data_IF_979298669865
#
_entry.id   IF_979298669865
#
_cell.length_a   1.000
_cell.length_b   1.000
_cell.length_c   1.000
_cell.angle_alpha   90.00
_cell.angle_beta   90.00
_cell.angle_gamma   90.00
#
_symmetry.space_group_name_H-M   'P 1'
#
loop_
_entity.id
_entity.type
_entity.pdbx_description
1 polymer ?
#
# COMPACT_ATOMS: atom_id res chain seq x y z
N UNK A 1 11.14 1.96 11.47
CA UNK A 1 11.48 2.89 10.03
C UNK A 1 10.20 3.33 10.58
N UNK A 2 10.32 5.17 9.44
CA UNK A 2 9.19 5.68 9.23
C UNK A 2 9.50 6.09 7.89
N UNK A 3 8.67 6.35 7.02
CA UNK A 3 8.30 6.84 6.01
C UNK A 3 7.98 8.71 6.26
N UNK A 4 9.00 9.39 5.59
CA UNK A 4 8.60 10.96 5.52
C UNK A 4 8.80 11.14 4.02
N UNK A 5 8.65 12.76 4.03
CA UNK A 5 9.10 13.66 3.17
C UNK A 5 10.83 13.63 3.39
N UNK A 6 11.93 13.68 2.43
CA UNK A 6 13.06 13.81 2.23
C UNK A 6 13.04 15.53 3.02
N UNK A 7 14.18 15.84 4.02
CA UNK A 7 14.19 16.97 3.95
C UNK A 7 16.01 17.88 3.60
N UNK A 8 16.30 19.13 3.88
CA UNK A 8 17.58 19.63 3.43
C UNK A 8 18.89 19.06 4.09
N UNK A 9 18.52 18.61 5.46
CA UNK A 9 19.66 17.78 6.24
C UNK A 9 19.45 16.17 5.86
N UNK A 10 19.26 15.84 4.92
CA UNK A 10 19.34 14.14 4.66
C UNK A 10 19.88 14.29 3.08
N UNK A 11 20.21 15.52 2.90
CA UNK A 11 20.45 15.55 1.37
C UNK A 11 22.40 14.58 1.02
N UNK A 12 22.99 14.84 2.00
CA UNK A 12 24.84 14.16 2.02
C UNK A 12 24.01 12.63 1.85
N UNK A 13 22.78 12.37 2.83
CA UNK A 13 22.69 10.47 3.12
C UNK A 13 22.35 10.28 2.13
N UNK A 14 21.16 11.02 1.58
CA UNK A 14 20.23 10.57 0.18
C UNK A 14 21.35 10.17 -0.87
N UNK A 15 22.49 11.31 -1.52
CA UNK A 15 23.74 11.22 -2.44
C UNK A 15 24.62 10.02 -2.06
N UNK A 16 24.40 9.92 -0.90
CA UNK A 16 25.47 8.57 -0.58
C UNK A 16 25.33 7.23 -0.80
N UNK A 17 23.38 7.10 -0.17
CA UNK A 17 22.83 6.02 -0.89
C UNK A 17 22.68 6.22 -3.25
N UNK A 18 22.62 7.31 -3.50
CA UNK A 18 22.56 7.08 -4.68
C UNK A 18 24.52 6.71 -5.64
N UNK A 19 25.32 7.24 -5.11
CA UNK A 19 26.58 6.48 -5.08
C UNK A 19 26.46 5.15 -4.52
N UNK A 20 26.56 4.76 -3.70
CA UNK A 20 26.35 3.42 -3.73
C UNK A 20 25.85 2.73 -4.50
N UNK A 21 24.39 3.45 -5.28
CA UNK A 21 23.57 2.69 -5.66
C UNK A 21 24.00 2.00 -7.38
N UNK A 22 25.33 3.49 -7.75
CA UNK A 22 25.80 3.59 -8.94
C UNK A 22 26.71 2.80 -8.84
N UNK A 23 27.35 1.96 -8.31
CA UNK A 23 28.17 0.95 -8.17
C UNK A 23 27.68 -0.34 -8.56
N UNK A 24 26.66 -0.30 -8.83
CA UNK A 24 26.13 -1.83 -9.42
C UNK A 24 26.11 -1.82 -11.21
N UNK A 25 26.37 -3.09 -11.27
CA UNK A 25 26.84 -3.50 -13.10
C UNK A 25 25.01 -2.97 -13.63
N UNK A 26 24.31 -2.91 -13.09
CA UNK A 26 22.92 -3.28 -13.42
C UNK A 26 22.10 -1.21 -13.40
N UNK A 27 23.17 -0.48 -12.85
CA UNK A 27 22.59 0.96 -12.89
C UNK A 27 23.00 1.60 -13.86
N UNK A 28 22.23 2.26 -14.13
CA UNK A 28 22.40 3.21 -15.66
C UNK A 28 22.68 4.55 -15.12
N UNK A 29 23.43 5.01 -13.64
CA UNK A 29 23.61 6.43 -12.95
C UNK A 29 25.26 5.84 -13.23
N UNK A 30 25.63 7.53 -13.07
CA UNK A 30 26.89 7.74 -13.17
C UNK A 30 26.77 9.04 -12.42
N UNK A 31 28.67 9.36 -12.30
CA UNK A 31 29.28 10.66 -11.62
C UNK A 31 27.98 11.96 -11.65
N UNK A 32 27.55 11.91 -13.13
CA UNK A 32 26.83 13.11 -13.27
C UNK A 32 25.19 13.07 -12.81
N UNK A 33 24.38 11.91 -12.92
CA UNK A 33 23.28 11.56 -12.35
C UNK A 33 23.32 10.57 -11.23
N UNK A 34 22.34 10.83 -10.31
CA UNK A 34 21.77 11.95 -9.91
C UNK A 34 22.83 12.59 -9.33
N UNK A 35 22.41 14.13 -9.67
CA UNK A 35 24.00 15.01 -9.02
C UNK A 35 22.49 15.82 -7.71
N UNK A 36 23.33 16.65 -7.17
CA UNK A 36 23.34 16.96 -5.07
C UNK A 36 22.39 18.16 -6.01
N UNK A 37 21.80 18.98 -7.47
CA UNK A 37 20.99 19.80 -8.18
C UNK A 37 19.82 19.00 -8.20
N UNK A 38 19.82 18.12 -8.79
CA UNK A 38 18.45 17.30 -8.81
C UNK A 38 18.11 16.79 -7.39
N UNK A 39 18.69 16.53 -6.71
CA UNK A 39 18.37 15.81 -5.32
C UNK A 39 17.97 16.98 -4.48
N UNK A 40 18.60 18.27 -4.32
CA UNK A 40 18.39 19.29 -3.73
C UNK A 40 16.85 19.79 -4.21
N UNK A 41 16.09 19.86 -5.96
CA UNK A 41 15.48 20.43 -6.12
C UNK A 41 13.94 19.29 -5.62
N UNK A 42 14.25 17.89 -5.77
CA UNK A 42 13.50 16.87 -5.47
C UNK A 42 12.62 16.90 -4.06
N UNK A 43 13.82 17.46 -2.89
CA UNK A 43 13.53 17.86 -1.75
C UNK A 43 12.46 19.27 -1.52
N UNK A 44 13.19 20.19 -2.15
CA UNK A 44 12.45 21.64 -1.75
C UNK A 44 11.04 20.94 -2.84
N UNK A 45 10.78 20.42 -3.57
CA UNK A 45 9.30 20.63 -4.53
C UNK A 45 8.23 18.84 -4.02
N UNK A 46 9.12 18.93 -2.10
CA UNK A 46 8.12 17.72 -1.97
C UNK A 46 8.32 16.19 -2.67
N UNK A 47 9.08 16.12 -3.82
CA UNK A 47 9.08 14.86 -4.39
C UNK A 47 10.06 13.97 -4.12
N UNK A 48 10.45 13.67 -3.12
CA UNK A 48 11.44 12.86 -2.61
C UNK A 48 11.06 12.50 -1.23
N UNK A 49 10.47 10.74 -1.11
CA UNK A 49 10.05 10.31 -0.05
C UNK A 49 11.34 9.73 0.59
N UNK A 50 11.67 9.37 1.81
CA UNK A 50 12.92 8.50 1.86
C UNK A 50 12.03 7.71 3.60
N UNK A 51 12.80 6.68 4.07
CA UNK A 51 12.60 5.45 4.38
C UNK A 51 13.33 5.91 5.87
N UNK A 52 13.41 6.31 7.39
CA UNK A 52 14.41 6.02 8.09
C UNK A 52 14.73 5.02 9.03
N UNK A 53 15.42 4.15 9.54
CA UNK A 53 15.37 3.44 10.72
C UNK A 53 16.69 3.75 11.65
N UNK A 54 16.08 3.78 12.75
CA UNK A 54 17.35 4.45 13.70
C UNK A 54 17.90 6.09 13.56
N UNK A 55 16.78 7.18 12.80
CA UNK A 55 18.26 7.85 12.19
C UNK A 55 18.49 7.84 11.21
N UNK A 56 18.79 6.53 10.74
CA UNK A 56 19.81 6.61 9.34
C UNK A 56 18.37 6.54 8.45
N UNK A 57 18.91 6.97 6.97
CA UNK A 57 17.71 7.18 5.46
C UNK A 57 18.55 5.61 5.06
N UNK A 58 17.41 4.40 4.62
CA UNK A 58 17.99 3.14 4.08
C UNK A 58 17.17 2.99 3.13
N UNK A 59 16.45 3.97 2.15
CA UNK A 59 15.68 4.10 1.10
C UNK A 59 15.10 5.33 1.17
N UNK A 60 15.28 5.48 -0.64
CA UNK A 60 14.70 7.21 -1.26
C UNK A 60 14.04 6.51 -2.51
N UNK A 61 12.78 7.59 -2.66
CA UNK A 61 11.99 7.63 -4.12
C UNK A 61 11.28 8.70 -4.54
N UNK A 62 11.69 8.99 -5.76
CA UNK A 62 11.33 10.27 -6.16
C UNK A 62 10.21 10.14 -6.96
N UNK A 63 9.66 11.30 -7.38
CA UNK A 63 8.39 11.01 -7.76
C UNK A 63 8.55 12.75 -9.13
N UNK A 64 9.21 12.48 -10.04
CA UNK A 64 9.44 13.12 -11.17
C UNK A 64 8.48 13.80 -11.65
N UNK A 65 8.69 15.11 -12.51
CA UNK A 65 7.97 15.75 -14.11
C UNK A 65 9.28 16.00 -14.92
N UNK A 66 9.57 14.81 -15.66
CA UNK A 66 10.72 14.89 -16.75
C UNK A 66 9.59 15.25 -18.10
N UNK A 67 9.60 16.23 -18.77
CA UNK A 67 8.89 16.51 -19.88
C UNK A 67 9.36 15.17 -20.90
N UNK A 68 9.92 15.02 -21.13
CA UNK A 68 10.79 14.16 -22.05
C UNK A 68 10.04 12.73 -21.92
N UNK A 69 10.17 11.94 -20.78
CA UNK A 69 9.72 10.80 -19.86
C UNK A 69 8.15 10.92 -20.17
N UNK A 70 7.30 12.42 -19.73
CA UNK A 70 6.17 12.18 -19.33
C UNK A 70 5.40 12.35 -21.17
N UNK A 71 6.05 12.82 -22.20
CA UNK A 71 5.64 13.31 -23.19
C UNK A 71 5.77 11.59 -24.30
N UNK A 72 6.28 10.71 -23.87
CA UNK A 72 6.38 9.50 -24.55
C UNK A 72 5.33 8.90 -24.78
N UNK A 73 5.29 8.96 -26.09
CA UNK A 73 3.90 8.15 -26.73
C UNK A 73 3.39 6.70 -26.50
N UNK A 74 4.06 6.26 -25.70
CA UNK A 74 4.13 5.11 -25.10
C UNK A 74 3.11 4.47 -24.38
N UNK A 75 2.80 6.30 -23.44
CA UNK A 75 1.82 6.36 -22.11
C UNK A 75 0.48 5.91 -22.43
N UNK A 76 -0.62 6.04 -21.89
CA UNK A 76 -2.00 5.56 -22.03
C UNK A 76 -2.31 6.85 -22.30
N UNK A 77 -2.72 7.51 -23.00
CA UNK A 77 -3.36 9.32 -23.64
C UNK A 77 -4.32 9.19 -22.89
N UNK A 78 -5.33 8.56 -21.57
CA UNK A 78 -6.00 8.80 -20.63
C UNK A 78 -5.50 9.66 -19.78
N UNK A 79 -4.17 9.28 -19.08
CA UNK A 79 -3.72 9.69 -17.97
C UNK A 79 -2.91 11.27 -18.58
N UNK A 80 -2.77 11.26 -19.56
CA UNK A 80 -2.36 12.41 -20.11
C UNK A 80 -1.72 13.72 -19.14
N UNK A 81 -1.22 14.16 -18.64
CA UNK A 81 -1.25 15.17 -17.88
C UNK A 81 -1.63 14.74 -16.15
N UNK A 82 -2.03 13.85 -15.94
CA UNK A 82 -2.34 13.40 -14.82
C UNK A 82 -1.41 11.95 -14.42
N UNK A 83 -0.50 11.85 -14.90
CA UNK A 83 0.41 10.60 -14.40
C UNK A 83 1.91 11.33 -13.55
N UNK A 84 2.47 10.49 -13.20
CA UNK A 84 4.01 11.27 -12.48
C UNK A 84 4.68 10.07 -12.68
N UNK A 85 5.99 10.72 -13.09
CA UNK A 85 7.10 9.50 -13.15
C UNK A 85 7.64 8.73 -11.48
N UNK A 86 7.59 7.86 -11.28
CA UNK A 86 8.70 7.33 -10.11
C UNK A 86 10.12 7.21 -10.16
N UNK A 87 10.68 8.04 -10.27
CA UNK A 87 12.44 7.82 -10.25
C UNK A 87 13.29 7.62 -9.17
N UNK A 88 14.79 7.43 -9.66
CA UNK A 88 15.29 7.38 -8.51
C UNK A 88 14.93 6.33 -7.08
N UNK A 89 14.70 5.63 -7.13
CA UNK A 89 14.45 4.33 -6.41
C UNK A 89 15.49 4.09 -5.92
N UNK A 90 16.05 4.06 -4.02
CA UNK A 90 17.36 3.34 -4.26
C UNK A 90 17.17 2.69 -3.03
N UNK A 91 17.58 1.41 -2.24
CA UNK A 91 17.67 0.77 -0.82
C UNK A 91 19.40 0.37 -0.37
N UNK A 92 19.50 0.92 0.58
CA UNK A 92 20.57 0.78 1.22
C UNK A 92 21.18 -0.64 0.66
N UNK A 93 22.55 -0.98 0.85
CA UNK A 93 22.89 -2.37 0.33
C UNK A 93 22.32 -3.28 1.70
N UNK A 94 22.92 -3.14 2.57
CA UNK A 94 22.28 -4.19 3.50
C UNK A 94 21.23 -4.11 3.90
N UNK A 95 20.04 -3.53 3.84
CA UNK A 95 18.42 -3.52 3.75
C UNK A 95 18.10 -4.56 2.28
N UNK A 96 18.46 -4.30 1.49
CA UNK A 96 18.01 -5.08 0.01
C UNK A 96 17.74 -6.48 0.37
N UNK A 97 16.80 -6.98 -0.48
CA UNK A 97 15.55 -8.33 -0.67
C UNK A 97 14.60 -8.63 0.70
N UNK A 98 14.72 -7.24 0.99
CA UNK A 98 13.47 -7.36 2.27
C UNK A 98 12.21 -6.57 2.16
N UNK A 99 12.29 -6.66 0.58
CA UNK A 99 10.29 -6.00 0.08
C UNK A 99 10.80 -4.33 0.20
N UNK A 100 12.07 -3.71 0.55
CA UNK A 100 11.87 -2.47 0.89
C UNK A 100 11.00 -1.42 -0.02
N UNK A 101 11.96 -1.75 -1.46
CA UNK A 101 11.99 -0.97 -2.57
C UNK A 101 9.99 -1.06 -2.69
N UNK A 102 9.94 -2.12 -3.37
CA UNK A 102 8.08 -2.54 -3.35
C UNK A 102 6.99 -1.29 -2.07
N UNK A 103 7.47 -1.50 -0.88
CA UNK A 103 6.90 -1.12 0.13
C UNK A 103 7.03 0.77 -0.07
N UNK A 104 8.43 0.91 -1.10
CA UNK A 104 8.56 2.39 -1.19
C UNK A 104 7.78 3.19 -2.64
N UNK A 105 7.56 2.49 -3.06
CA UNK A 105 6.79 2.19 -4.56
C UNK A 105 5.34 2.39 -4.05
N UNK A 106 4.93 1.54 -3.05
CA UNK A 106 3.77 1.63 -2.87
C UNK A 106 3.17 2.82 -1.93
N UNK A 107 4.36 3.60 -0.95
CA UNK A 107 4.21 4.59 -0.18
C UNK A 107 4.33 5.84 -1.18
N UNK A 108 5.13 5.57 -2.43
CA UNK A 108 5.01 6.90 -3.53
C UNK A 108 3.95 6.93 -4.18
N UNK A 109 3.02 5.72 -4.87
CA UNK A 109 1.71 5.60 -5.01
C UNK A 109 0.64 6.43 -4.31
N UNK A 110 0.67 6.26 -3.02
CA UNK A 110 -0.53 6.35 -2.26
C UNK A 110 -0.45 8.30 -1.99
N UNK A 111 0.84 8.44 -1.94
CA UNK A 111 1.12 10.24 -2.15
C UNK A 111 0.76 10.45 -3.05
N UNK A 112 0.94 10.22 -4.90
CA UNK A 112 0.62 10.64 -5.77
C UNK A 112 -1.03 10.77 -5.49
N UNK A 113 -1.48 9.66 -5.41
CA UNK A 113 -2.90 9.54 -5.18
C UNK A 113 -3.97 10.82 -4.45
N UNK A 114 -3.17 10.87 -3.29
CA UNK A 114 -3.81 11.54 -2.64
C UNK A 114 -3.76 13.07 -2.86
N UNK A 115 -2.30 13.72 -4.00
CA UNK A 115 -2.28 14.55 -4.60
C UNK A 115 -3.20 14.72 -6.39
N UNK A 116 -3.82 13.79 -6.23
CA UNK A 116 -4.95 13.62 -7.40
C UNK A 116 -4.50 13.04 -8.56
N UNK A 117 -3.31 12.56 -8.99
CA UNK A 117 -2.65 11.83 -9.98
C UNK A 117 -3.32 10.75 -10.25
N UNK A 118 -3.79 10.29 -11.68
CA UNK A 118 -4.78 9.18 -11.96
C UNK A 118 -3.51 8.06 -11.90
N UNK A 119 -2.41 8.06 -12.53
CA UNK A 119 -1.32 6.79 -13.01
C UNK A 119 0.18 7.32 -12.20
N UNK A 120 0.80 5.82 -12.16
CA UNK A 120 2.23 6.26 -12.47
C UNK A 120 3.03 5.52 -13.29
N UNK A 121 4.15 6.05 -13.60
CA UNK A 121 4.77 4.97 -14.85
C UNK A 121 6.40 5.44 -14.10
N UNK A 122 7.40 4.25 -15.11
CA UNK A 122 9.09 4.47 -14.61
C UNK A 122 9.33 3.47 -15.52
N UNK A 123 10.71 4.38 -16.13
CA UNK A 123 12.30 3.28 -17.00
C UNK A 123 12.31 2.56 -16.27
N UNK A 124 12.78 1.47 -16.63
CA UNK A 124 13.87 0.83 -16.43
C UNK A 124 14.80 -0.09 -16.93
N UNK A 125 16.00 -0.22 -16.76
CA UNK A 125 17.23 -1.03 -17.77
C UNK A 125 16.27 -2.28 -17.94
N UNK A 126 16.39 -3.13 -19.10
CA UNK A 126 16.00 -4.40 -19.43
C UNK A 126 16.66 -5.70 -18.66
N UNK A 127 18.14 -5.04 -18.35
CA UNK A 127 19.11 -5.87 -17.68
C UNK A 127 19.23 -5.61 -16.28
N UNK A 128 18.01 -4.88 -15.48
CA UNK A 128 17.85 -4.77 -13.93
C UNK A 128 16.63 -5.93 -14.03
N UNK A 129 17.09 -6.96 -13.95
CA UNK A 129 15.95 -8.28 -13.97
C UNK A 129 15.15 -7.87 -12.47
N UNK A 130 16.22 -7.98 -10.90
CA UNK A 130 15.82 -7.64 -10.08
C UNK A 130 14.72 -6.16 -9.95
N UNK A 131 14.87 -5.45 -10.43
CA UNK A 131 13.87 -4.12 -10.12
C UNK A 131 12.37 -4.90 -11.27
N UNK A 132 12.63 -5.30 -12.43
CA UNK A 132 11.57 -5.53 -13.56
C UNK A 132 10.91 -6.67 -12.30
N UNK A 133 11.45 -7.42 -11.88
CA UNK A 133 10.63 -8.98 -11.36
C UNK A 133 9.76 -8.20 -10.08
N UNK A 134 10.41 -7.10 -8.79
CA UNK A 134 9.96 -6.75 -8.24
C UNK A 134 8.58 -5.47 -8.39
N UNK A 135 8.69 -5.27 -9.75
CA UNK A 135 8.02 -4.28 -9.76
C UNK A 135 6.50 -4.88 -10.92
N UNK A 136 6.96 -6.31 -11.07
CA UNK A 136 5.62 -7.47 -11.65
C UNK A 136 4.64 -7.51 -11.04
N UNK A 137 5.30 -7.48 -9.45
CA UNK A 137 4.30 -8.31 -8.58
C UNK A 137 3.29 -6.86 -8.28
N UNK A 138 3.84 -5.79 -8.17
CA UNK A 138 2.86 -4.49 -8.34
C UNK A 138 1.68 -4.10 -9.10
N UNK A 139 1.40 -5.22 -9.79
CA UNK A 139 0.89 -5.16 -10.92
C UNK A 139 0.62 -3.97 -11.91
N UNK A 140 2.28 -3.67 -12.37
CA UNK A 140 2.05 -2.95 -13.48
C UNK A 140 2.36 -3.31 -14.77
N UNK A 141 1.89 -2.49 -16.29
CA UNK A 141 1.46 -2.85 -17.44
C UNK A 141 2.93 -2.46 -17.95
N UNK A 142 3.22 -3.63 -18.97
CA UNK A 142 4.59 -2.44 -20.09
C UNK A 142 3.72 -2.14 -20.95
N UNK A 143 4.25 -0.99 -21.02
CA UNK A 143 3.48 -0.14 -22.00
C UNK A 143 4.38 -0.20 -23.48
N UNK A 144 5.91 -0.37 -23.43
CA UNK A 144 6.63 -0.38 -24.47
C UNK A 144 7.94 -0.41 -24.08
N UNK A 145 8.82 -0.11 -24.74
CA UNK A 145 10.23 -0.17 -24.83
C UNK A 145 10.62 1.31 -25.73
N UNK A 146 11.76 1.97 -25.30
CA UNK A 146 12.27 3.67 -25.62
C UNK A 146 13.75 2.94 -25.68
N UNK A 147 14.45 4.18 -26.15
CA UNK A 147 15.26 4.40 -26.50
C UNK A 147 15.78 6.07 -26.01
N UNK A 148 16.14 6.52 -24.65
CA UNK A 148 16.52 7.62 -23.86
C UNK A 148 17.99 8.24 -23.45
N UNK A 149 18.26 8.58 -23.36
CA UNK A 149 19.87 9.23 -22.35
C UNK A 149 20.73 8.13 -23.18
N UNK A 150 20.52 7.56 -24.06
CA UNK A 150 21.44 6.45 -24.51
C UNK A 150 21.86 5.20 -24.22
N UNK A 151 20.59 4.77 -23.38
CA UNK A 151 20.32 3.49 -22.79
C UNK A 151 19.07 3.19 -23.58
N UNK A 152 18.28 1.82 -23.52
CA UNK A 152 17.24 1.09 -23.68
C UNK A 152 16.15 1.00 -22.45
N UNK A 153 15.23 0.96 -22.71
CA UNK A 153 14.86 1.16 -21.30
C UNK A 153 13.39 0.30 -21.83
N UNK A 154 13.01 0.10 -20.40
CA UNK A 154 11.25 -1.04 -20.45
C UNK A 154 10.10 0.24 -20.14
N UNK A 155 9.26 0.38 -20.24
CA UNK A 155 8.28 1.51 -19.78
C UNK A 155 7.25 0.89 -19.18
N UNK A 156 6.68 1.03 -18.00
CA UNK A 156 5.82 0.54 -17.28
C UNK A 156 4.91 1.22 -16.55
N UNK A 157 3.43 1.32 -16.59
CA UNK A 157 2.61 1.87 -16.50
C UNK A 157 1.77 1.48 -15.08
N UNK A 158 0.95 2.16 -14.53
CA UNK A 158 0.11 1.37 -13.55
C UNK A 158 -1.06 2.33 -13.31
N UNK A 159 -2.42 2.36 -13.21
CA UNK A 159 -3.45 2.69 -12.96
C UNK A 159 -3.82 3.15 -11.07
N UNK A 160 -3.30 4.43 -10.54
CA UNK A 160 -3.56 4.52 -9.44
C UNK A 160 -5.19 3.86 -8.45
N UNK A 161 -6.20 3.64 -9.47
CA UNK A 161 -7.69 3.69 -9.59
C UNK A 161 -8.01 2.26 -9.76
N UNK A 162 -7.14 1.29 -10.37
CA UNK A 162 -7.72 0.01 -10.75
C UNK A 162 -8.65 -0.55 -10.28
N UNK A 163 -8.36 -0.61 -8.48
CA UNK A 163 -9.11 -1.92 -7.61
C UNK A 163 -10.24 -0.78 -7.99
N UNK A 164 -10.73 0.13 -7.57
CA UNK A 164 -11.86 0.97 -7.12
C UNK A 164 -12.51 1.39 -8.50
N UNK A 165 -12.38 0.80 -9.72
CA UNK A 165 -12.11 0.71 -11.45
C UNK A 165 -12.93 -0.17 -11.18
N UNK A 166 -12.66 -1.16 -10.90
CA UNK A 166 -13.30 -2.79 -11.47
C UNK A 166 -14.20 -2.96 -10.11
N UNK A 167 -14.53 -2.44 -9.29
CA UNK A 167 -15.33 -2.59 -7.96
C UNK A 167 -16.52 -1.82 -8.44
N UNK A 168 -16.37 -0.51 -8.84
CA UNK A 168 -17.53 0.29 -9.32
C UNK A 168 -17.70 0.19 -11.45
N UNK A 169 -17.20 -0.68 -11.54
CA UNK A 169 -17.00 -1.06 -13.67
C UNK A 169 -17.44 -2.32 -13.49
N UNK A 170 -16.68 -3.74 -13.51
CA UNK A 170 -17.27 -4.67 -13.44
C UNK A 170 -17.64 -5.46 -12.70
N UNK A 171 -17.56 -5.78 -11.56
CA UNK A 171 -17.95 -6.03 -10.20
C UNK A 171 -19.05 -5.06 -9.80
N UNK A 172 -19.39 -3.80 -10.36
CA UNK A 172 -20.40 -2.85 -9.81
C UNK A 172 -21.83 -3.79 -9.08
N UNK A 173 -22.34 -4.74 -10.18
CA UNK A 173 -23.37 -5.17 -10.12
C UNK A 173 -23.30 -6.81 -8.69
N UNK A 174 -22.38 -6.95 -9.01
CA UNK A 174 -22.42 -8.07 -7.70
C UNK A 174 -21.48 -7.94 -6.33
N UNK A 175 -20.53 -6.47 -6.54
CA UNK A 175 -19.86 -6.16 -5.57
C UNK A 175 -20.75 -5.34 -4.50
N UNK A 176 -20.24 -3.88 -5.84
CA UNK A 176 -21.24 -2.51 -5.08
C UNK A 176 -22.47 -2.01 -4.84
N UNK A 177 -22.96 -2.44 -6.21
CA UNK A 177 -24.29 -2.40 -5.62
C UNK A 177 -25.17 -2.95 -4.41
N UNK A 178 -24.68 -4.30 -4.38
CA UNK A 178 -25.17 -4.95 -3.28
C UNK A 178 -24.67 -4.48 -1.69
N UNK A 179 -23.18 -3.76 -1.43
CA UNK A 179 -22.71 -3.71 -0.88
C UNK A 179 -23.65 -2.05 -0.30
N UNK A 180 -24.03 -1.11 -0.95
CA UNK A 180 -24.36 0.13 -0.50
C UNK A 180 -26.10 -0.14 -0.71
N UNK A 181 -26.77 -1.43 -1.43
CA UNK A 181 -28.16 -1.51 -0.85
C UNK A 181 -28.12 -2.27 0.70
N UNK A 182 -27.35 -3.38 0.84
CA UNK A 182 -27.14 -3.46 2.33
C UNK A 182 -26.70 -2.50 3.37
N UNK A 183 -26.32 -1.30 2.99
CA UNK A 183 -26.06 -0.47 3.74
C UNK A 183 -27.38 0.17 4.23
N UNK A 184 -27.98 1.08 3.56
CA UNK A 184 -29.14 1.81 2.76
C UNK A 184 -30.33 1.17 4.09
N UNK A 185 -30.53 -0.26 3.16
CA UNK A 185 -31.61 -1.34 3.49
C UNK A 185 -31.37 -1.54 5.15
N UNK A 186 -30.38 -2.08 5.78
CA UNK A 186 -30.41 -2.34 7.08
C UNK A 186 -29.75 -0.45 7.66
N UNK A 187 -29.53 0.08 7.22
CA UNK A 187 -29.28 1.87 8.03
C UNK A 187 -28.01 1.02 8.95
N UNK A 188 -26.77 0.38 8.34
CA UNK A 188 -25.75 -0.19 9.02
C UNK A 188 -24.68 1.05 9.02
N UNK A 189 -24.42 2.03 8.49
CA UNK A 189 -24.30 2.94 8.83
C UNK A 189 -24.90 4.40 8.92
N UNK A 190 -24.38 5.38 10.04
CA UNK A 190 -25.24 6.49 10.19
C UNK A 190 -24.77 7.75 10.15
N UNK A 191 -24.64 9.07 9.93
CA UNK A 191 -23.91 10.37 10.35
C UNK A 191 -22.89 10.37 11.92
N UNK A 192 -21.82 10.51 11.60
CA UNK A 192 -21.31 10.55 13.04
C UNK A 192 -20.82 9.22 13.34
N UNK A 193 -20.99 8.10 12.45
CA UNK A 193 -20.24 6.53 13.20
C UNK A 193 -19.02 6.72 13.20
N UNK A 194 -18.34 5.78 13.97
CA UNK A 194 -17.26 5.62 14.26
C UNK A 194 -16.92 4.39 14.03
N UNK A 195 -16.46 3.56 13.06
CA UNK A 195 -16.56 2.03 12.46
C UNK A 195 -14.95 1.50 12.85
N UNK A 196 -15.18 0.49 13.79
CA UNK A 196 -13.80 -0.41 13.58
C UNK A 196 -14.07 -1.46 12.45
N UNK A 197 -12.96 -1.47 11.54
CA UNK A 197 -13.10 -2.36 10.23
C UNK A 197 -11.71 -3.41 10.71
N UNK A 198 -12.45 -4.77 11.10
CA UNK A 198 -11.33 -6.01 11.52
C UNK A 198 -10.97 -6.32 10.35
N UNK A 199 -9.62 -6.22 10.16
CA UNK A 199 -8.78 -6.96 8.74
C UNK A 199 -8.09 -8.10 9.36
N UNK A 200 -8.76 -9.52 9.27
CA UNK A 200 -8.29 -10.84 9.30
C UNK A 200 -6.81 -11.32 8.44
N UNK A 201 -6.62 -10.43 7.15
CA UNK A 201 -5.79 -10.84 6.06
C UNK A 201 -5.79 -11.42 5.05
N UNK A 202 -7.62 -12.26 4.96
CA UNK A 202 -8.14 -13.07 3.99
C UNK A 202 -8.93 -11.77 3.16
N UNK A 203 -9.24 -12.54 1.75
CA UNK A 203 -9.69 -11.68 0.87
C UNK A 203 -10.47 -10.58 1.02
N UNK A 204 -12.03 -11.69 2.24
CA UNK A 204 -12.96 -10.64 1.98
C UNK A 204 -12.95 -9.96 3.50
N UNK A 205 -12.27 -9.63 3.78
CA UNK A 205 -12.63 -8.44 4.89
C UNK A 205 -11.14 -7.57 4.34
N UNK A 206 -10.57 -7.72 3.50
CA UNK A 206 -9.76 -7.10 2.38
C UNK A 206 -10.44 -5.86 2.13
N UNK A 207 -11.45 -6.78 0.58
CA UNK A 207 -12.29 -6.49 -0.17
C UNK A 207 -13.27 -5.72 0.93
N UNK A 208 -14.46 -5.81 1.89
CA UNK A 208 -14.82 -5.12 3.20
C UNK A 208 -14.15 -3.25 3.36
N UNK A 209 -12.76 -3.63 3.70
CA UNK A 209 -12.14 -2.54 4.33
C UNK A 209 -12.26 -1.65 2.97
N UNK A 210 -11.54 -2.44 1.91
CA UNK A 210 -11.54 -1.49 0.73
C UNK A 210 -12.75 -0.85 0.18
N UNK A 211 -13.98 -1.50 0.31
CA UNK A 211 -15.42 -0.63 0.01
C UNK A 211 -15.86 0.07 1.17
N UNK A 212 -15.43 -0.23 2.57
CA UNK A 212 -15.53 0.75 3.29
C UNK A 212 -15.08 2.38 3.14
N UNK A 213 -13.65 2.08 2.71
CA UNK A 213 -12.64 3.05 2.18
C UNK A 213 -13.04 3.95 1.47
N UNK A 214 -13.43 3.13 0.31
CA UNK A 214 -14.21 3.79 -0.94
C UNK A 214 -15.31 4.68 -0.63
N UNK A 215 -16.54 4.02 0.09
CA UNK A 215 -17.44 4.69 0.90
C UNK A 215 -17.14 6.67 1.53
N UNK A 216 -16.46 6.31 2.14
CA UNK A 216 -15.85 7.25 2.81
C UNK A 216 -15.05 8.01 1.80
N UNK A 217 -14.03 8.07 0.80
CA UNK A 217 -13.52 8.64 -0.13
C UNK A 217 -14.20 9.39 -0.92
N UNK A 218 -15.54 8.60 -1.68
CA UNK A 218 -16.42 9.25 -1.98
C UNK A 218 -17.56 10.15 -1.31
N UNK A 219 -17.87 9.72 -0.30
CA UNK A 219 -18.60 10.96 0.74
C UNK A 219 -19.96 10.44 0.50
N UNK A 220 -19.70 8.82 0.43
CA UNK A 220 -21.38 8.56 0.25
C UNK A 220 -22.09 8.91 1.65
N UNK A 221 -21.50 8.59 2.41
CA UNK A 221 -21.89 8.20 3.96
C UNK A 221 -20.38 9.24 4.82
N UNK A 222 -21.25 10.17 6.09
CA UNK A 222 -20.71 10.99 7.12
C UNK A 222 -19.94 10.01 8.34
N UNK A 223 -18.97 8.94 7.76
CA UNK A 223 -18.52 8.16 9.43
C UNK A 223 -16.71 7.93 9.35
N UNK A 224 -16.51 7.49 10.24
CA UNK A 224 -14.96 7.33 10.32
C UNK A 224 -14.54 6.06 10.32
N UNK A 225 -13.97 5.29 9.53
CA UNK A 225 -13.34 4.28 9.72
C UNK A 225 -12.20 4.01 10.48
N UNK A 226 -12.18 3.00 11.45
CA UNK A 226 -10.75 2.92 11.87
C UNK A 226 -10.49 1.07 11.70
N UNK A 227 -9.40 0.80 10.43
CA UNK A 227 -8.64 -0.35 10.02
C UNK A 227 -7.89 -0.90 10.95
N UNK A 228 -8.46 -1.96 12.02
CA UNK A 228 -7.79 -2.46 12.72
C UNK A 228 -7.34 -4.10 12.51
N UNK A 229 -5.99 -4.39 12.60
CA UNK A 229 -5.24 -5.61 12.83
C UNK A 229 -4.80 -6.41 13.54
N UNK A 230 -5.03 -7.27 13.97
CA UNK A 230 -4.79 -8.12 15.51
C UNK A 230 -3.75 -8.93 14.93
N UNK A 231 -2.95 -9.35 15.91
CA UNK A 231 -1.73 -10.14 15.74
C UNK A 231 -1.89 -11.22 16.90
N UNK A 232 -2.25 -12.47 16.76
CA UNK A 232 -2.82 -13.26 18.13
C UNK A 232 -1.40 -14.13 18.09
N UNK A 233 -0.06 -14.03 17.56
CA UNK A 233 1.14 -14.82 17.64
C UNK A 233 1.32 -14.90 16.23
N UNK A 234 0.51 -14.96 14.98
CA UNK A 234 1.51 -15.14 13.54
C UNK A 234 2.95 -15.28 13.72
N UNK A 235 3.73 -15.58 12.91
CA UNK A 235 5.04 -15.92 12.62
C UNK A 235 5.41 -14.28 11.73
N UNK A 236 6.86 -13.76 11.95
CA UNK A 236 7.02 -12.44 11.37
C UNK A 236 6.43 -12.24 9.64
N UNK A 237 7.17 -13.24 9.20
CA UNK A 237 6.75 -13.70 7.75
C UNK A 237 5.56 -13.35 7.21
N UNK A 238 4.65 -13.93 7.91
CA UNK A 238 3.00 -13.62 7.40
C UNK A 238 2.64 -12.59 8.12
N UNK A 239 3.28 -11.58 8.70
CA UNK A 239 2.95 -10.65 9.61
C UNK A 239 3.02 -9.67 8.22
N UNK A 240 4.41 -9.39 7.73
CA UNK A 240 5.00 -8.77 6.57
C UNK A 240 4.56 -8.72 5.41
N UNK A 241 3.68 -9.67 5.02
CA UNK A 241 3.10 -10.40 4.06
C UNK A 241 1.48 -9.36 3.81
N UNK A 242 1.45 -9.52 4.96
CA UNK A 242 -0.38 -9.14 5.62
C UNK A 242 -0.32 -7.35 5.46
N UNK A 243 1.05 -6.87 6.20
CA UNK A 243 1.57 -5.54 5.96
C UNK A 243 1.40 -4.93 4.85
N UNK A 244 2.60 -5.51 3.50
CA UNK A 244 2.46 -5.65 2.58
C UNK A 244 1.20 -5.48 1.69
N UNK A 245 0.05 -6.74 1.75
CA UNK A 245 -0.77 -6.73 1.07
C UNK A 245 -2.17 -5.50 1.95
N UNK A 246 -1.73 -5.25 3.02
CA UNK A 246 -2.57 -3.41 3.12
C UNK A 246 -2.43 -2.64 2.41
N UNK A 247 -0.79 -2.00 2.60
CA UNK A 247 -0.16 -1.45 1.55
C UNK A 247 -0.82 -1.22 -0.01
N UNK A 248 -0.97 -2.29 -0.59
CA UNK A 248 -1.08 -2.96 -1.72
C UNK A 248 -2.33 -2.36 -2.14
N UNK A 249 -3.26 -2.58 -0.76
CA UNK A 249 -4.93 -2.17 -1.06
C UNK A 249 -5.34 -0.51 -0.81
N UNK A 250 -3.99 0.30 -0.08
CA UNK A 250 -3.97 1.41 0.07
C UNK A 250 -5.17 1.52 1.35
N UNK A 251 -4.90 0.59 2.52
CA UNK A 251 -5.92 0.48 3.71
C UNK A 251 -5.13 1.01 5.04
N UNK A 252 -4.94 2.02 5.75
CA UNK A 252 -4.07 2.74 6.71
C UNK A 252 -4.52 1.71 7.96
N UNK A 253 -3.92 0.70 8.15
CA UNK A 253 -4.02 -0.19 8.74
C UNK A 253 -3.37 0.04 10.08
N UNK A 254 -4.14 -0.24 11.66
CA UNK A 254 -3.02 0.06 12.60
C UNK A 254 -3.10 -1.76 13.61
N UNK A 255 -2.24 -1.86 13.84
CA UNK A 255 -1.80 -3.26 14.08
C UNK A 255 -2.26 -3.15 16.08
N UNK A 256 -2.00 -4.29 16.47
CA UNK A 256 -1.70 -4.54 17.77
C UNK A 256 -1.41 -6.05 17.86
N UNK A 257 -0.72 -6.02 19.02
CA UNK A 257 -0.51 -8.01 19.55
C UNK A 257 -1.42 -8.33 20.50
N UNK A 258 -1.29 -9.28 20.67
CA UNK A 258 -2.45 -10.44 21.45
C UNK A 258 -1.43 -11.72 21.96
N UNK A 259 -1.62 -12.14 23.40
CA UNK A 259 -0.50 -13.60 23.37
C UNK A 259 -2.17 -14.98 22.66
N UNK A 260 -2.80 -14.78 21.99
CA UNK A 260 -4.32 -15.57 21.67
C UNK A 260 -3.29 -17.22 21.48
N UNK A 261 -3.16 -17.20 21.01
CA UNK A 261 -2.20 -18.60 20.56
C UNK A 261 -1.72 -19.32 21.27
N UNK A 262 -0.17 -18.47 21.90
CA UNK A 262 0.12 -18.88 23.43
C UNK A 262 -1.42 -19.35 24.49
N UNK A 263 -2.20 -18.43 24.74
CA UNK A 263 -2.84 -18.83 25.91
C UNK A 263 -3.75 -20.31 25.17
N UNK A 264 -4.57 -20.17 23.97
CA UNK A 264 -4.95 -21.30 23.82
C UNK A 264 -4.18 -22.53 23.30
N UNK A 265 -3.35 -22.83 23.22
CA UNK A 265 -2.20 -23.95 23.44
C UNK A 265 -2.30 -24.50 24.91
N UNK A 266 -2.58 -23.62 26.01
CA UNK A 266 -2.09 -23.78 27.54
C UNK A 266 -3.89 -24.71 27.74
N UNK A 267 -4.63 -23.85 27.26
CA UNK A 267 -6.22 -24.73 27.18
C UNK A 267 -6.19 -25.67 26.89
N UNK A 268 -5.81 -26.04 26.11
CA UNK A 268 -5.44 -27.58 25.58
C UNK A 268 -6.79 -28.47 24.69
N UNK A 269 -7.55 -27.72 25.23
CA UNK A 269 -9.19 -28.46 24.68
C UNK A 269 -10.26 -27.19 23.96
N UNK A 270 -10.91 -27.74 22.45
CA UNK A 270 -11.52 -26.85 21.62
C UNK A 270 -10.93 -25.76 21.60
N UNK A 271 -9.61 -25.97 20.92
CA UNK A 271 -8.50 -25.02 20.48
C UNK A 271 -9.55 -23.94 19.59
N UNK A 272 -9.94 -23.99 18.85
CA UNK A 272 -10.56 -23.29 17.87
C UNK A 272 -12.05 -21.78 18.28
N UNK A 273 -12.69 -23.38 19.20
CA UNK A 273 -13.63 -21.99 19.95
C UNK A 273 -13.20 -21.08 20.83
N UNK A 274 -11.79 -21.42 21.83
CA UNK A 274 -11.01 -21.04 22.72
C UNK A 274 -10.63 -19.30 21.94
N UNK A 275 -10.27 -19.84 20.80
CA UNK A 275 -9.53 -18.77 20.07
C UNK A 275 -10.24 -17.49 18.81
N UNK A 276 -11.47 -18.29 18.55
CA UNK A 276 -12.33 -17.36 17.74
C UNK A 276 -12.83 -16.95 19.10
N UNK A 277 -13.31 -16.83 20.29
CA UNK A 277 -13.97 -16.04 21.46
C UNK A 277 -13.10 -15.34 21.64
N UNK A 278 -11.51 -15.25 22.28
CA UNK A 278 -10.96 -14.63 22.86
C UNK A 278 -10.42 -13.32 21.76
N UNK A 279 -10.26 -13.69 20.42
CA UNK A 279 -10.46 -13.19 19.55
C UNK A 279 -11.40 -11.85 19.12
N UNK A 280 -12.31 -12.41 18.60
CA UNK A 280 -13.61 -11.18 19.13
C UNK A 280 -13.46 -10.15 20.67
N UNK A 281 -12.90 -11.01 21.55
CA UNK A 281 -13.25 -10.27 22.69
C UNK A 281 -11.95 -9.23 22.58
N UNK A 282 -11.00 -9.41 22.35
CA UNK A 282 -9.82 -8.45 21.86
C UNK A 282 -10.28 -7.57 21.10
N UNK A 283 -10.61 -8.10 19.78
CA UNK A 283 -10.91 -7.11 18.76
C UNK A 283 -12.39 -6.06 19.26
N UNK A 284 -13.17 -6.35 20.42
CA UNK A 284 -14.12 -5.45 21.00
C UNK A 284 -13.27 -4.39 21.58
N UNK A 285 -12.65 -4.96 22.53
CA UNK A 285 -12.27 -4.26 23.33
C UNK A 285 -11.46 -2.62 22.53
N UNK A 286 -9.99 -3.27 21.56
CA UNK A 286 -9.36 -2.39 20.83
C UNK A 286 -10.68 -0.94 20.17
N UNK A 287 -11.73 -1.84 19.51
CA UNK A 287 -12.38 -1.09 18.74
C UNK A 287 -13.35 -0.23 19.97
N UNK A 288 -13.72 -0.31 21.40
CA UNK A 288 -13.95 0.07 22.42
C UNK A 288 -12.79 1.47 22.41
N UNK A 289 -11.63 0.96 22.87
CA UNK A 289 -10.75 2.14 23.23
C UNK A 289 -10.58 2.69 22.13
N UNK A 290 -10.18 2.56 20.84
CA UNK A 290 -10.44 3.58 19.66
C UNK A 290 -11.75 4.60 19.74
N UNK A 291 -12.70 4.41 20.55
CA UNK A 291 -14.23 4.91 20.66
C UNK A 291 -15.13 4.74 19.52
N UNK A 292 -15.21 3.69 18.96
CA UNK A 292 -15.68 3.22 17.89
C UNK A 292 -17.34 2.67 18.38
N UNK A 293 -18.14 2.79 17.80
CA UNK A 293 -19.56 2.53 18.08
C UNK A 293 -19.96 1.36 17.15
N UNK A 294 -19.43 0.77 15.84
CA UNK A 294 -19.66 0.21 15.47
C UNK A 294 -18.02 -1.28 15.25
N UNK A 295 -18.81 -2.08 14.75
CA UNK A 295 -17.59 -3.11 13.85
C UNK A 295 -17.90 -4.35 13.19
N UNK A 296 -17.09 -3.53 11.68
CA UNK A 296 -17.31 -4.36 10.54
C UNK A 296 -16.44 -5.69 10.22
N UNK A 297 -16.86 -6.97 10.18
CA UNK A 297 -16.55 -8.08 10.41
C UNK A 297 -16.74 -8.45 8.73
N UNK A 298 -15.68 -9.32 8.14
CA UNK A 298 -15.84 -9.94 6.55
C UNK A 298 -16.35 -10.94 6.73
N UNK A 299 -17.66 -11.39 6.93
CA UNK A 299 -17.83 -12.67 7.43
C UNK A 299 -18.95 -13.37 6.03
N UNK A 300 -18.72 -14.06 5.70
CA UNK A 300 -19.94 -14.89 4.77
C UNK A 300 -21.45 -15.02 5.63
N UNK A 301 -22.26 -15.33 4.99
CA UNK A 301 -23.84 -15.76 4.71
C UNK A 301 -23.40 -16.97 6.07
N UNK A 302 -22.62 -17.89 5.31
CA UNK A 302 -22.36 -19.54 5.91
C UNK A 302 -21.81 -19.24 7.17
N UNK A 303 -20.61 -17.96 7.38
CA UNK A 303 -20.13 -18.33 8.87
C UNK A 303 -21.32 -17.82 10.14
N UNK A 304 -21.90 -17.12 9.16
CA UNK A 304 -23.62 -16.93 10.17
C UNK A 304 -24.35 -17.57 10.69
N UNK A 305 -24.64 -18.52 9.25
CA UNK A 305 -25.39 -19.81 10.12
C UNK A 305 -24.36 -21.21 11.18
N UNK A 306 -23.36 -21.52 10.35
CA UNK A 306 -22.59 -21.93 11.16
C UNK A 306 -22.58 -21.48 13.06
N UNK A 307 -22.48 -20.03 13.48
CA UNK A 307 -22.44 -19.61 14.27
C UNK A 307 -24.01 -19.43 15.19
N UNK A 308 -24.94 -19.92 14.48
CA UNK A 308 -26.27 -20.32 15.34
C UNK A 308 -26.57 -21.48 15.44
N UNK A 309 -25.74 -22.16 14.07
CA UNK A 309 -26.11 -24.08 14.26
C UNK A 309 -25.72 -24.77 15.02
N UNK A 310 -24.26 -23.88 15.52
CA UNK A 310 -23.33 -24.41 16.67
C UNK A 310 -22.83 -23.48 17.84
N UNK A 311 -23.84 -23.23 18.63
CA UNK A 311 -23.97 -22.04 19.35
C UNK A 311 -22.71 -22.26 20.70
#
# INVERSE_FOLDING_TARGET
MIYRYAEIKDLDEIMGLYKEASLNEWCTWDDSYPDTGICKKDIETESLLCLEDNGTIIAAISFDSDDIVDNLELWNKKYRNKARELARLVVKDSYRNQGIAAKMILKAMAVLKKRGYKAVHYLVSPDNLRAVNSYAKLGFTKAGECELYGYRWHAYEKDLYYIERSITGEFKRTLWNPFVEAIEKYKLIKDGDRIAVCISGGKDSMLLARMLKMAKDYRLYDFSPEYIMMNPGYMERDMKQMEFNNLLFDIPVSYFSTNVFDDVEEIGKNPCFFCSRMRRGHLYRKAKELGCNKIALGHHYDDVIENVCNP
#
